data_IF_899144173286
#
_entry.id   IF_899144173286
#
_cell.length_a   1.000
_cell.length_b   1.000
_cell.length_c   1.000
_cell.angle_alpha   90.00
_cell.angle_beta   90.00
_cell.angle_gamma   90.00
#
_symmetry.space_group_name_H-M   'P 1'
#
loop_
_entity.id
_entity.type
_entity.pdbx_description
1 polymer ?
#
# COMPACT_ATOMS: atom_id res chain seq x y z
N UNK A 1 -12.57 10.10 21.37
CA UNK A 1 -11.77 9.62 20.06
C UNK A 1 -10.54 9.53 19.80
N UNK A 2 -10.08 8.82 18.92
CA UNK A 2 -8.27 8.75 18.95
C UNK A 2 -8.71 8.61 17.79
N UNK A 3 -7.33 9.92 17.01
CA UNK A 3 -7.42 9.50 15.47
C UNK A 3 -6.18 8.72 14.98
N UNK A 4 -6.57 7.50 14.29
CA UNK A 4 -5.50 6.47 14.29
C UNK A 4 -4.76 6.82 12.47
N UNK A 5 -5.17 7.51 12.26
CA UNK A 5 -4.12 8.42 11.26
C UNK A 5 -2.75 8.78 11.81
N UNK A 6 -2.42 9.11 13.22
CA UNK A 6 -1.48 9.62 13.95
C UNK A 6 -0.63 8.20 14.13
N UNK A 7 -2.01 7.18 14.65
CA UNK A 7 -1.35 6.19 15.22
C UNK A 7 -0.48 5.32 13.85
N UNK A 8 -1.09 5.41 12.79
CA UNK A 8 -0.54 5.19 11.30
C UNK A 8 0.76 5.21 11.24
N UNK A 9 0.73 6.95 11.11
CA UNK A 9 2.12 7.50 10.50
C UNK A 9 3.56 7.04 11.76
N UNK A 10 2.52 7.34 13.11
CA UNK A 10 3.28 6.68 14.56
C UNK A 10 4.01 5.02 14.02
N UNK A 11 3.12 4.25 13.80
CA UNK A 11 3.66 2.92 13.27
C UNK A 11 4.83 2.49 12.54
N UNK A 12 4.26 3.79 11.16
CA UNK A 12 5.48 3.87 10.22
C UNK A 12 6.84 3.98 10.37
N UNK A 13 6.72 5.11 11.34
CA UNK A 13 8.18 6.12 11.73
C UNK A 13 8.63 4.73 12.50
N UNK A 14 8.16 3.90 13.42
CA UNK A 14 8.48 2.75 14.11
C UNK A 14 9.04 1.07 13.43
N UNK A 15 8.74 1.76 11.82
CA UNK A 15 9.68 0.23 11.27
C UNK A 15 8.48 -0.42 11.14
N UNK A 16 7.42 -0.35 10.87
CA UNK A 16 5.91 -1.34 10.82
C UNK A 16 5.32 -1.16 9.30
N UNK A 17 5.14 -2.20 8.63
CA UNK A 17 4.44 -2.16 7.56
C UNK A 17 2.79 -1.96 7.52
N UNK A 18 2.41 -1.12 7.20
CA UNK A 18 0.80 -0.71 7.66
C UNK A 18 0.35 -0.88 6.33
N UNK A 19 -1.33 -0.64 7.11
CA UNK A 19 -2.69 -0.09 5.77
C UNK A 19 -3.26 1.16 6.42
N UNK A 20 -2.98 2.00 5.47
CA UNK A 20 -3.47 3.44 5.88
C UNK A 20 -5.21 2.50 6.41
N UNK A 21 -5.79 3.71 7.46
CA UNK A 21 -6.78 3.59 8.31
C UNK A 21 -7.92 3.74 7.45
N UNK A 22 -7.85 4.75 6.61
CA UNK A 22 -9.06 4.53 5.32
C UNK A 22 -9.41 3.14 4.35
N UNK A 23 -8.28 2.33 4.19
CA UNK A 23 -8.69 0.98 3.44
C UNK A 23 -8.65 -0.11 4.41
N UNK A 24 -8.44 0.08 5.78
CA UNK A 24 -8.02 -0.86 7.13
C UNK A 24 -9.87 -0.98 7.05
N UNK A 25 -10.21 0.01 7.83
CA UNK A 25 -11.91 0.64 8.08
C UNK A 25 -12.71 0.18 7.06
N UNK A 26 -12.34 0.45 5.31
CA UNK A 26 -13.71 0.08 4.15
C UNK A 26 -13.41 -1.59 4.29
N UNK A 27 -12.37 -2.20 4.60
CA UNK A 27 -11.90 -3.92 5.10
C UNK A 27 -12.91 -4.10 5.97
N UNK A 28 -13.30 -3.64 6.97
CA UNK A 28 -13.36 -3.82 7.91
C UNK A 28 -15.10 -3.79 8.08
N UNK A 29 -15.64 -2.74 6.96
CA UNK A 29 -17.28 -3.02 6.84
C UNK A 29 -17.23 -3.37 5.90
N UNK A 30 -16.76 -4.21 4.95
CA UNK A 30 -16.93 -5.29 4.13
C UNK A 30 -16.90 -6.33 4.59
N UNK A 31 -16.00 -7.11 5.63
CA UNK A 31 -16.12 -7.89 6.33
C UNK A 31 -16.73 -8.35 7.59
N UNK A 32 -17.42 -7.30 8.02
CA UNK A 32 -18.40 -7.45 9.20
C UNK A 32 -17.68 -7.70 10.52
N UNK A 33 -16.26 -7.11 10.49
CA UNK A 33 -15.74 -7.59 11.67
C UNK A 33 -15.54 -6.29 12.79
N UNK A 34 -16.10 -5.30 12.26
CA UNK A 34 -15.51 -4.19 13.37
C UNK A 34 -16.30 -4.45 14.72
N UNK A 35 -16.07 -4.40 16.04
CA UNK A 35 -16.43 -4.43 17.24
C UNK A 35 -18.35 -4.14 17.07
N UNK A 36 -19.35 -4.49 17.93
CA UNK A 36 -20.16 -4.27 18.08
C UNK A 36 -21.12 -2.75 18.28
N UNK A 37 -20.25 -2.19 19.18
CA UNK A 37 -20.15 -1.41 19.90
C UNK A 37 -19.37 0.12 19.44
N UNK A 38 -18.47 0.07 18.38
CA UNK A 38 -17.70 1.09 17.79
C UNK A 38 -17.92 2.78 17.20
N UNK A 39 -17.53 3.59 18.06
CA UNK A 39 -17.50 4.58 17.40
C UNK A 39 -16.99 5.34 16.67
N UNK A 40 -17.36 5.66 15.64
CA UNK A 40 -15.97 5.54 14.09
C UNK A 40 -16.51 6.95 13.49
N UNK A 41 -15.35 7.86 13.17
CA UNK A 41 -15.84 9.07 12.67
C UNK A 41 -14.78 9.46 11.67
N UNK A 42 -15.28 9.52 10.31
CA UNK A 42 -13.67 9.61 9.49
C UNK A 42 -14.51 10.99 8.30
N UNK A 43 -13.67 11.86 8.08
CA UNK A 43 -14.42 13.23 7.29
C UNK A 43 -15.64 13.78 7.73
N UNK A 44 -16.41 14.05 6.97
CA UNK A 44 -18.12 13.93 7.26
C UNK A 44 -19.05 13.12 7.75
N UNK A 45 -18.57 11.64 8.15
CA UNK A 45 -19.40 10.60 8.17
C UNK A 45 -18.97 10.47 9.80
N UNK A 46 -20.21 10.13 10.50
CA UNK A 46 -19.88 9.71 11.72
C UNK A 46 -20.75 8.31 12.23
N UNK A 47 -20.10 7.30 12.87
CA UNK A 47 -20.99 6.29 13.60
C UNK A 47 -20.88 6.23 14.89
N UNK A 48 -22.27 5.76 15.52
CA UNK A 48 -22.52 5.88 16.96
C UNK A 48 -23.05 4.09 17.06
N UNK A 49 -22.04 3.37 18.01
CA UNK A 49 -22.97 2.37 18.63
C UNK A 49 -23.92 1.56 17.73
N UNK A 50 -23.70 1.34 16.82
CA UNK A 50 -24.85 0.42 16.38
C UNK A 50 -24.34 -0.32 15.27
N UNK A 51 -24.49 -2.05 15.36
CA UNK A 51 -24.01 -3.58 14.44
C UNK A 51 -24.05 -2.57 13.19
N UNK A 52 -23.31 -2.64 12.13
CA UNK A 52 -23.62 -2.76 10.73
C UNK A 52 -24.61 -3.66 10.50
N UNK A 53 -25.84 -3.93 10.77
CA UNK A 53 -26.95 -4.83 10.35
C UNK A 53 -26.81 -4.69 9.12
N UNK A 54 -26.70 -3.45 8.31
CA UNK A 54 -26.36 -3.45 6.81
C UNK A 54 -25.32 -2.74 6.79
N UNK A 55 -23.97 -3.44 6.05
CA UNK A 55 -22.90 -3.25 5.84
C UNK A 55 -23.00 -1.50 5.52
N UNK A 56 -21.71 -0.67 6.03
CA UNK A 56 -21.88 0.34 5.09
C UNK A 56 -21.96 0.13 3.60
N UNK A 57 -22.64 0.86 2.79
CA UNK A 57 -22.64 0.79 1.46
C UNK A 57 -21.40 1.18 1.00
N UNK A 58 -20.64 0.37 -0.28
CA UNK A 58 -19.79 0.20 -0.50
C UNK A 58 -19.43 1.88 -1.13
N UNK A 59 -20.69 2.20 -2.07
CA UNK A 59 -20.88 3.80 -2.38
C UNK A 59 -20.58 4.92 -1.60
N UNK A 60 -21.19 4.36 -0.22
CA UNK A 60 -21.06 5.25 0.88
C UNK A 60 -19.23 5.71 1.41
N UNK A 61 -18.37 4.37 1.51
CA UNK A 61 -17.50 4.32 1.45
C UNK A 61 -16.16 5.26 0.05
N UNK A 62 -16.77 4.75 -0.78
CA UNK A 62 -16.12 5.25 -2.08
C UNK A 62 -15.77 6.62 -2.12
N UNK A 63 -16.79 7.29 -1.42
CA UNK A 63 -17.20 8.48 -1.80
C UNK A 63 -16.13 9.67 -0.78
N UNK A 64 -15.45 8.92 0.14
CA UNK A 64 -14.82 9.60 0.70
C UNK A 64 -13.50 9.28 0.21
N UNK A 65 -12.44 10.72 0.16
CA UNK A 65 -11.26 10.76 -0.94
C UNK A 65 -10.09 10.07 0.86
N UNK A 66 -9.42 9.18 -0.16
CA UNK A 66 -8.35 8.77 0.76
C UNK A 66 -7.26 10.04 1.65
N UNK A 67 -7.24 10.70 0.83
CA UNK A 67 -6.24 12.12 0.77
C UNK A 67 -6.60 13.63 0.91
N UNK A 68 -7.93 13.24 1.13
CA UNK A 68 -8.55 14.91 1.28
C UNK A 68 -7.65 15.63 2.30
N UNK A 69 -7.98 16.81 2.03
CA UNK A 69 -7.46 17.62 2.96
C UNK A 69 -7.92 17.86 4.52
N UNK A 70 -9.21 17.52 5.15
CA UNK A 70 -9.88 17.14 5.92
C UNK A 70 -9.92 15.84 6.64
N UNK A 71 -8.59 15.16 6.30
CA UNK A 71 -8.95 13.79 6.21
C UNK A 71 -8.63 13.34 8.31
N UNK A 72 -9.34 13.13 8.98
CA UNK A 72 -9.66 12.55 10.45
C UNK A 72 -9.85 11.27 10.19
N UNK A 73 -9.58 10.00 10.86
CA UNK A 73 -10.12 8.88 11.29
C UNK A 73 -10.30 8.74 13.02
N UNK A 74 -11.18 9.06 13.20
CA UNK A 74 -11.39 9.06 14.75
C UNK A 74 -12.28 7.83 14.87
N UNK A 75 -11.51 6.68 16.06
CA UNK A 75 -12.29 5.51 16.73
C UNK A 75 -12.23 6.00 18.06
N UNK A 76 -13.09 4.68 18.43
CA UNK A 76 -12.93 4.61 20.08
C UNK A 76 -11.37 4.11 20.60
N UNK A 77 -11.45 3.80 21.78
CA UNK A 77 -10.32 3.18 22.41
C UNK A 77 -10.44 1.48 21.81
N UNK A 78 -11.26 0.80 21.91
CA UNK A 78 -11.18 -0.63 21.38
C UNK A 78 -11.20 -0.77 19.73
N UNK A 79 -11.50 0.18 19.02
CA UNK A 79 -11.35 -0.21 17.70
C UNK A 79 -9.89 0.42 17.35
N UNK A 80 -9.46 1.22 17.64
CA UNK A 80 -7.67 1.81 17.80
C UNK A 80 -6.87 0.66 18.14
N UNK A 81 -7.26 -0.16 19.59
CA UNK A 81 -6.26 -1.19 19.66
C UNK A 81 -6.28 -2.25 18.91
N UNK A 82 -7.60 -2.70 18.47
CA UNK A 82 -7.57 -3.75 17.25
C UNK A 82 -6.84 -3.08 16.41
N UNK A 83 -6.99 -1.55 15.41
CA UNK A 83 -6.09 -1.35 14.28
C UNK A 83 -4.49 -2.08 14.73
N UNK A 84 -3.80 -1.16 15.91
CA UNK A 84 -2.56 -1.33 16.16
C UNK A 84 -2.46 -2.89 16.44
N UNK A 85 -2.94 -3.30 17.12
CA UNK A 85 -2.67 -4.63 17.35
C UNK A 85 -2.57 -5.84 15.42
N UNK A 86 -3.28 -5.24 14.71
CA UNK A 86 -3.07 -5.82 12.97
C UNK A 86 -1.91 -5.47 12.63
N UNK A 87 -1.96 -3.94 12.88
CA UNK A 87 -1.02 -3.65 11.85
C UNK A 87 0.61 -4.34 12.68
N UNK A 88 0.91 -4.01 14.07
CA UNK A 88 2.21 -4.82 14.70
C UNK A 88 2.21 -6.21 14.50
N UNK A 89 1.14 -6.97 14.00
CA UNK A 89 1.24 -8.40 13.56
C UNK A 89 1.33 -8.34 12.18
N UNK A 90 1.33 -7.69 11.37
CA UNK A 90 1.36 -7.35 10.15
C UNK A 90 2.18 -7.79 9.61
N UNK A 91 2.44 -8.60 8.59
CA UNK A 91 3.75 -8.71 7.32
C UNK A 91 3.80 -7.58 6.28
N UNK A 92 4.38 -7.80 5.32
CA UNK A 92 4.56 -7.67 3.81
C UNK A 92 3.70 -8.27 2.78
N UNK A 93 3.09 -7.17 2.76
CA UNK A 93 1.78 -7.85 1.34
C UNK A 93 1.70 -6.67 0.20
N UNK A 94 1.35 -6.84 -0.44
CA UNK A 94 1.21 -5.59 -1.53
C UNK A 94 0.48 -4.56 -1.51
N UNK A 95 -0.50 -4.54 -0.77
CA UNK A 95 -1.18 -3.42 -0.10
C UNK A 95 -0.65 -2.73 1.21
N UNK A 96 -0.18 -3.39 1.76
CA UNK A 96 1.02 -2.70 3.47
C UNK A 96 2.30 -2.08 2.75
N UNK A 97 2.95 -2.63 1.91
CA UNK A 97 3.59 -2.08 0.95
C UNK A 97 3.94 -0.47 0.50
N UNK A 98 2.67 -0.91 -0.18
CA UNK A 98 1.93 0.62 -1.37
C UNK A 98 2.05 1.67 -0.33
N UNK A 99 0.90 1.64 0.64
CA UNK A 99 0.72 2.17 2.00
C UNK A 99 2.04 2.78 2.75
N UNK A 100 2.92 1.93 3.00
CA UNK A 100 3.96 2.24 4.12
C UNK A 100 5.00 3.07 2.68
N UNK A 101 4.87 2.91 1.98
CA UNK A 101 5.72 3.25 0.75
C UNK A 101 5.22 5.48 0.90
N UNK A 102 3.79 5.01 0.31
CA UNK A 102 3.63 6.19 0.13
C UNK A 102 3.41 7.38 1.15
N UNK A 103 3.68 6.80 2.41
CA UNK A 103 3.23 7.74 4.02
C UNK A 103 4.92 8.33 4.03
N UNK A 104 6.02 6.84 3.81
CA UNK A 104 7.37 7.29 4.07
C UNK A 104 7.84 8.75 2.75
N UNK A 105 7.07 8.31 1.76
CA UNK A 105 7.41 9.32 0.28
C UNK A 105 6.39 10.07 -0.44
N UNK A 106 6.65 11.21 0.08
CA UNK A 106 5.12 12.17 -0.10
C UNK A 106 4.94 12.31 -1.49
N UNK A 107 5.60 12.47 -2.28
CA UNK A 107 6.07 12.33 -3.87
C UNK A 107 5.62 11.42 -4.45
N UNK A 108 5.18 9.95 -3.94
CA UNK A 108 4.50 8.96 -4.27
C UNK A 108 3.15 8.81 -4.20
N UNK A 109 2.23 8.63 -5.12
CA UNK A 109 0.43 8.27 -4.88
C UNK A 109 0.79 7.46 -5.52
N UNK A 110 -0.74 6.33 -4.09
CA UNK A 110 -0.69 4.98 -4.40
C UNK A 110 -2.02 4.68 -5.43
N UNK A 111 -2.22 3.53 -5.89
CA UNK A 111 -3.67 3.06 -6.42
C UNK A 111 -4.00 3.74 -7.63
N UNK A 112 -3.15 4.69 -8.56
CA UNK A 112 -3.62 5.75 -9.35
C UNK A 112 -3.89 5.11 -10.88
N UNK A 113 -5.33 5.88 -11.56
CA UNK A 113 -5.58 4.77 -12.64
C UNK A 113 -4.82 5.96 -13.72
N UNK A 114 -4.18 5.26 -14.40
CA UNK A 114 -3.21 5.71 -15.78
C UNK A 114 -4.50 5.77 -17.27
N UNK A 115 -5.74 5.16 -16.56
CA UNK A 115 -6.43 4.79 -18.18
C UNK A 115 -7.44 4.19 -17.82
N UNK A 116 -8.28 3.62 -18.60
CA UNK A 116 -9.63 2.69 -18.59
C UNK A 116 -8.73 1.02 -17.83
N UNK A 117 -9.07 1.41 -16.43
CA UNK A 117 -8.62 -0.88 -16.54
C UNK A 117 -6.79 -0.17 -15.99
N UNK A 118 -6.19 0.66 -16.43
CA UNK A 118 -5.05 0.45 -15.56
C UNK A 118 -4.60 1.12 -14.33
N UNK A 119 -4.34 0.10 -13.77
CA UNK A 119 -4.01 1.03 -12.12
C UNK A 119 -2.49 0.62 -11.94
N UNK A 120 -1.63 1.55 -11.68
CA UNK A 120 -0.42 1.25 -10.96
C UNK A 120 -0.55 1.28 -9.61
N UNK A 121 0.02 0.65 -8.89
CA UNK A 121 0.62 0.49 -7.19
C UNK A 121 0.99 1.91 -6.66
N UNK A 122 2.18 2.42 -7.38
CA UNK A 122 3.04 3.47 -6.84
C UNK A 122 3.57 4.36 -8.08
N UNK A 123 3.23 5.38 -8.12
CA UNK A 123 3.88 6.30 -9.20
C UNK A 123 4.09 7.88 -8.68
N UNK A 124 5.28 8.30 -9.02
CA UNK A 124 5.49 9.86 -8.72
C UNK A 124 5.36 10.59 -10.42
N UNK A 125 6.52 11.63 -10.31
CA UNK A 125 6.50 12.40 -11.34
C UNK A 125 7.28 11.79 -12.46
N UNK A 126 8.50 10.58 -12.02
CA UNK A 126 9.45 10.08 -13.09
C UNK A 126 9.89 8.64 -12.43
N UNK A 127 8.90 7.80 -11.60
CA UNK A 127 8.64 6.52 -11.48
C UNK A 127 7.39 6.34 -11.46
N UNK A 128 7.63 4.82 -11.61
CA UNK A 128 6.45 3.63 -11.64
C UNK A 128 6.94 2.62 -10.84
N UNK A 129 6.31 1.94 -9.98
CA UNK A 129 6.66 0.93 -8.83
C UNK A 129 5.94 -0.08 -9.00
N UNK A 130 5.60 -1.03 -9.74
CA UNK A 130 4.98 -2.14 -9.67
C UNK A 130 5.09 -2.80 -7.93
N UNK A 131 4.26 -3.44 -7.56
CA UNK A 131 4.68 -4.22 -5.84
C UNK A 131 4.34 -5.54 -6.16
N UNK A 132 4.48 -6.90 -5.90
CA UNK A 132 4.46 -8.07 -6.31
C UNK A 132 4.94 -9.30 -5.35
N UNK A 133 4.48 -10.07 -4.84
CA UNK A 133 4.81 -11.03 -4.45
C UNK A 133 6.22 -11.70 -5.41
N UNK A 134 7.61 -12.29 -5.16
CA UNK A 134 8.24 -12.97 -5.93
C UNK A 134 8.13 -13.80 -6.93
N UNK A 135 6.77 -14.61 -6.98
CA UNK A 135 6.61 -15.57 -7.91
C UNK A 135 5.74 -14.94 -8.99
N UNK A 136 5.56 -14.11 -8.54
CA UNK A 136 4.43 -12.95 -9.76
C UNK A 136 4.68 -12.48 -10.18
N UNK A 137 6.41 -12.06 -11.20
CA UNK A 137 7.59 -11.41 -10.75
C UNK A 137 6.81 -10.97 -12.80
N UNK A 138 6.27 -12.07 -13.18
CA UNK A 138 6.10 -11.85 -14.98
C UNK A 138 4.43 -11.45 -15.20
N UNK A 139 3.99 -11.22 -14.02
CA UNK A 139 2.60 -9.97 -14.05
C UNK A 139 3.08 -8.98 -13.99
N UNK A 140 3.93 -8.93 -12.74
CA UNK A 140 4.68 -7.48 -12.29
C UNK A 140 4.78 -6.87 -13.79
N UNK A 141 6.02 -7.46 -14.65
CA UNK A 141 6.16 -6.97 -15.99
C UNK A 141 5.65 -6.67 -16.81
N UNK A 142 4.74 -7.44 -17.23
CA UNK A 142 3.26 -7.38 -18.20
C UNK A 142 2.57 -6.19 -17.58
N UNK A 143 2.43 -5.90 -16.53
CA UNK A 143 1.60 -4.54 -15.92
C UNK A 143 2.50 -3.36 -15.51
N UNK A 144 3.88 -3.15 -15.72
CA UNK A 144 4.44 -2.35 -15.65
C UNK A 144 5.07 -1.73 -17.31
N UNK A 145 5.25 -3.18 -18.44
CA UNK A 145 5.01 -2.70 -19.57
C UNK A 145 3.92 -1.91 -20.35
N UNK A 146 2.86 -2.20 -19.44
CA UNK A 146 1.19 -1.15 -20.09
C UNK A 146 1.30 0.03 -19.11
N UNK A 147 2.02 -0.02 -18.53
CA UNK A 147 1.93 1.52 -17.83
C UNK A 147 2.96 2.68 -18.84
N UNK A 148 3.58 2.11 -19.58
CA UNK A 148 4.77 3.02 -20.34
C UNK A 148 3.94 3.36 -21.60
N UNK A 149 2.93 2.63 -21.82
CA UNK A 149 1.85 3.35 -22.68
C UNK A 149 1.31 4.87 -22.33
N UNK A 150 1.03 4.52 -21.25
CA UNK A 150 0.45 5.95 -20.46
C UNK A 150 1.16 7.01 -20.09
N UNK A 151 2.69 6.17 -19.70
CA UNK A 151 3.67 7.10 -18.96
C UNK A 151 5.26 6.96 -19.57
N UNK A 152 5.52 7.18 -20.93
CA UNK A 152 6.73 7.04 -21.84
C UNK A 152 7.77 7.05 -21.17
N UNK A 153 7.75 8.13 -20.39
CA UNK A 153 8.92 9.05 -19.90
C UNK A 153 9.24 8.40 -18.36
N UNK A 154 8.45 7.44 -17.37
CA UNK A 154 8.77 6.81 -16.42
C UNK A 154 9.31 6.18 -16.26
N UNK A 155 10.39 6.09 -15.38
CA UNK A 155 11.23 4.91 -15.14
C UNK A 155 10.57 3.33 -14.62
N UNK A 156 11.03 2.41 -14.49
CA UNK A 156 9.70 1.49 -14.33
C UNK A 156 10.59 0.56 -13.45
N UNK A 157 10.18 0.27 -12.51
CA UNK A 157 10.38 -0.62 -11.65
C UNK A 157 9.46 -1.63 -10.97
N UNK A 158 10.28 -2.74 -10.50
CA UNK A 158 9.63 -4.04 -10.06
C UNK A 158 10.04 -4.08 -8.41
N UNK A 159 9.27 -4.23 -7.22
CA UNK A 159 9.58 -4.45 -6.03
C UNK A 159 9.30 -5.70 -5.83
N UNK A 160 9.63 -6.87 -5.50
CA UNK A 160 9.59 -8.39 -5.50
C UNK A 160 9.42 -8.48 -3.94
N UNK A 161 8.73 -8.72 -2.98
CA UNK A 161 8.79 -9.31 -1.80
C UNK A 161 8.39 -10.67 -1.38
N UNK A 162 9.26 -11.51 -0.92
CA UNK A 162 9.40 -13.29 -1.34
C UNK A 162 10.59 -13.60 -0.48
N UNK A 163 10.75 -15.25 -0.46
CA UNK A 163 11.79 -15.43 0.01
C UNK A 163 12.29 -15.88 -1.40
N UNK A 164 13.80 -15.34 -1.47
CA UNK A 164 14.51 -16.21 -3.02
C UNK A 164 15.07 -17.25 -2.51
N UNK A 165 13.97 -17.91 -3.42
CA UNK A 165 14.53 -19.46 -3.64
C UNK A 165 15.75 -20.00 -4.30
N UNK A 166 16.05 -19.42 -5.29
CA UNK A 166 16.96 -20.39 -5.67
C UNK A 166 18.11 -18.88 -6.73
N UNK A 167 19.74 -18.76 -6.70
CA UNK A 167 20.28 -17.34 -6.56
C UNK A 167 20.55 -17.67 -8.60
N UNK A 168 20.38 -18.65 -9.39
CA UNK A 168 19.64 -18.42 -11.06
C UNK A 168 18.49 -18.26 -11.22
N UNK A 169 17.21 -18.01 -10.32
CA UNK A 169 16.07 -17.35 -10.71
C UNK A 169 15.95 -16.46 -10.22
N UNK A 170 16.96 -15.49 -9.34
CA UNK A 170 16.74 -14.46 -9.54
C UNK A 170 17.70 -13.43 -10.78
N UNK A 171 18.46 -14.09 -10.86
CA UNK A 171 19.33 -13.78 -12.33
C UNK A 171 18.94 -14.06 -13.91
N UNK A 172 18.16 -14.85 -13.72
CA UNK A 172 16.75 -15.26 -14.71
C UNK A 172 15.72 -13.57 -14.72
N UNK A 173 15.36 -13.48 -13.63
CA UNK A 173 14.26 -12.28 -13.95
C UNK A 173 15.11 -11.06 -14.21
N UNK A 174 16.56 -10.83 -13.04
CA UNK A 174 17.17 -9.44 -13.54
C UNK A 174 17.46 -9.38 -15.07
N UNK A 175 18.03 -10.61 -15.62
CA UNK A 175 18.24 -10.47 -17.06
C UNK A 175 17.17 -10.34 -17.73
N UNK A 176 15.66 -11.04 -17.97
CA UNK A 176 14.85 -10.20 -18.77
C UNK A 176 14.08 -9.01 -18.58
N UNK A 177 14.10 -8.52 -17.10
CA UNK A 177 13.34 -7.27 -16.60
C UNK A 177 14.63 -6.30 -17.11
N UNK A 178 15.65 -6.45 -17.37
CA UNK A 178 16.76 -5.34 -17.92
C UNK A 178 16.46 -5.33 -19.59
N UNK A 179 16.51 -6.70 -20.03
CA UNK A 179 16.06 -6.65 -21.49
C UNK A 179 15.10 -5.68 -21.87
N UNK A 180 14.14 -5.56 -20.75
CA UNK A 180 12.93 -4.49 -20.97
C UNK A 180 13.13 -3.16 -20.46
N UNK A 181 14.30 -2.76 -19.94
CA UNK A 181 14.43 -1.19 -19.28
C UNK A 181 13.81 -1.39 -18.03
N UNK A 182 13.88 -2.47 -17.31
CA UNK A 182 12.69 -1.92 -15.96
C UNK A 182 13.89 -2.78 -14.82
N UNK A 183 13.92 -1.85 -14.14
CA UNK A 183 14.93 -1.85 -12.47
C UNK A 183 14.08 -3.52 -11.65
N UNK A 184 14.33 -4.18 -11.42
CA UNK A 184 14.11 -5.07 -9.81
C UNK A 184 14.87 -4.57 -8.85
N UNK A 185 13.95 -4.49 -7.54
CA UNK A 185 14.31 -4.77 -6.67
C UNK A 185 13.71 -5.61 -5.50
N UNK A 186 14.53 -6.30 -4.70
CA UNK A 186 14.18 -7.66 -3.69
C UNK A 186 13.98 -6.99 -2.03
N UNK A 187 12.57 -7.57 -2.09
CA UNK A 187 12.50 -7.76 -0.48
C UNK A 187 12.48 -8.86 0.14
N UNK A 188 13.48 -9.05 1.05
CA UNK A 188 13.48 -10.51 1.89
C UNK A 188 12.28 -10.47 2.99
N UNK A 189 11.43 -11.51 3.26
CA UNK A 189 10.41 -11.65 3.83
C UNK A 189 10.48 -11.66 5.58
N UNK A 190 12.11 -12.06 5.66
CA UNK A 190 11.97 -11.84 7.09
C UNK A 190 12.63 -10.29 7.56
N UNK A 191 12.76 -9.44 6.70
CA UNK A 191 12.44 -8.28 6.83
C UNK A 191 11.13 -8.07 7.94
N UNK A 192 10.62 -7.29 9.03
CA UNK A 192 9.86 -6.93 9.16
C UNK A 192 10.05 -5.72 9.68
N UNK A 193 10.84 -4.75 8.85
CA UNK A 193 11.33 -3.42 9.66
C UNK A 193 11.37 -2.46 8.19
N UNK A 194 10.53 -1.54 7.96
CA UNK A 194 9.59 -0.64 6.99
C UNK A 194 11.47 -0.46 6.11
N UNK A 195 12.44 0.01 7.32
CA UNK A 195 13.91 0.97 6.64
C UNK A 195 13.78 0.26 5.33
N UNK A 196 14.09 -1.01 5.16
CA UNK A 196 14.46 -1.70 3.53
C UNK A 196 13.83 -0.68 2.38
N UNK A 197 12.43 -0.17 2.61
CA UNK A 197 12.07 0.37 1.77
C UNK A 197 12.65 1.61 1.25
N UNK A 198 13.81 2.59 2.18
CA UNK A 198 14.76 3.70 2.10
C UNK A 198 15.54 2.58 0.52
N UNK A 199 16.21 2.11 0.68
CA UNK A 199 17.19 1.47 0.33
C UNK A 199 16.30 1.26 -1.28
N UNK A 200 15.15 0.65 -1.72
CA UNK A 200 14.54 0.79 -2.77
C UNK A 200 14.46 1.91 -3.24
N UNK A 201 13.59 3.12 -2.73
CA UNK A 201 13.31 4.61 -3.14
C UNK A 201 14.77 5.29 -3.50
N UNK A 202 15.87 5.35 -2.41
CA UNK A 202 17.48 5.42 -2.84
C UNK A 202 17.76 4.49 -4.57
N UNK A 203 17.83 3.30 -4.72
CA UNK A 203 18.37 2.76 -5.82
C UNK A 203 17.56 3.02 -6.67
N UNK A 204 16.24 3.12 -6.78
CA UNK A 204 15.18 3.23 -8.05
C UNK A 204 15.27 5.01 -8.02
N UNK A 205 15.54 6.21 -7.52
CA UNK A 205 16.09 7.53 -8.26
C UNK A 205 17.55 7.54 -8.32
N UNK A 206 18.26 6.47 -8.38
CA UNK A 206 19.84 6.72 -8.78
C UNK A 206 19.76 6.12 -9.98
N UNK A 207 19.01 5.05 -10.74
CA UNK A 207 19.65 4.92 -12.14
C UNK A 207 18.91 5.99 -13.13
N UNK A 208 20.30 5.78 -13.92
CA UNK A 208 20.36 6.84 -15.23
C UNK A 208 20.28 6.42 -16.36
#
# INVERSE_FOLDING_TARGET
>A
MIDVLQDFKQLVSNGYFCIHPHSWLIAQAKGRTLPYDSDIRFGNIEYKGKKFRRGISLDTLKKIEKNGKENFYLCDKNTTEVYNREMKAMGMNEHSINCTFEEMYSEFESEIYLGSGCRADLISKSLIIEVKKLNAWKHALGQVLSYRYHKPNHKCVILLFGKPEIPQYIADINIICSYYDVAVHYLSTGSKNNTVLAEVYRLSNTFD
#
